data_IF_060310455843
#
_entry.id   IF_060310455843
#
_cell.length_a   1.000
_cell.length_b   1.000
_cell.length_c   1.000
_cell.angle_alpha   90.00
_cell.angle_beta   90.00
_cell.angle_gamma   90.00
#
_symmetry.space_group_name_H-M   'P 1'
#
loop_
_entity.id
_entity.type
_entity.pdbx_description
1 polymer ?
#
# COMPACT_ATOMS: atom_id res chain seq x y z
N UNK A 1 3.18 -7.18 32.75
CA UNK A 1 2.51 -6.99 31.89
C UNK A 1 3.24 -5.70 31.09
N UNK A 2 3.70 -6.03 29.76
CA UNK A 2 4.16 -4.92 28.97
C UNK A 2 3.50 -3.65 28.58
N UNK A 3 4.39 -2.54 28.23
CA UNK A 3 3.65 -1.42 27.79
C UNK A 3 4.27 -1.02 26.04
N UNK A 4 3.44 -0.70 26.06
CA UNK A 4 4.04 0.42 24.60
C UNK A 4 3.09 1.19 24.40
N UNK A 5 3.04 2.68 23.41
CA UNK A 5 2.21 3.57 22.89
C UNK A 5 1.35 2.57 21.63
N UNK A 6 2.00 2.24 20.76
CA UNK A 6 0.89 1.73 19.49
C UNK A 6 1.33 0.13 19.77
N UNK A 7 0.48 -0.52 19.82
CA UNK A 7 0.45 -1.74 19.25
C UNK A 7 -0.46 -2.49 18.04
N UNK A 8 1.29 -2.66 16.82
CA UNK A 8 0.37 -2.95 15.74
C UNK A 8 0.11 -4.47 15.38
N UNK A 9 -1.10 -4.98 14.96
CA UNK A 9 -1.16 -6.36 14.71
C UNK A 9 -0.84 -7.06 13.05
N UNK A 10 0.00 -7.42 12.65
CA UNK A 10 0.45 -7.90 11.41
C UNK A 10 1.77 -7.44 11.02
N UNK A 11 2.59 -7.62 10.35
CA UNK A 11 3.51 -7.25 9.42
C UNK A 11 3.98 -7.37 8.16
N UNK A 12 2.65 -7.17 7.45
CA UNK A 12 2.48 -7.34 5.64
C UNK A 12 3.02 -5.50 5.61
N UNK A 13 2.83 -5.39 4.34
CA UNK A 13 3.23 -3.91 3.81
C UNK A 13 2.62 -2.98 4.73
N UNK A 14 1.37 -2.76 4.95
CA UNK A 14 0.35 -1.66 6.00
C UNK A 14 1.24 -1.89 7.21
N UNK A 15 1.36 -2.63 7.86
CA UNK A 15 1.43 -2.88 9.27
C UNK A 15 3.21 -2.55 9.54
N UNK A 16 4.16 -2.83 8.16
CA UNK A 16 5.59 -2.20 8.42
C UNK A 16 5.35 -0.65 7.87
N UNK A 17 4.72 -0.42 7.07
CA UNK A 17 4.50 1.22 6.74
C UNK A 17 3.96 1.97 8.33
N UNK A 18 3.40 1.52 8.91
CA UNK A 18 2.83 2.01 10.25
C UNK A 18 4.18 2.16 11.03
N UNK A 19 4.89 1.01 11.31
CA UNK A 19 5.68 0.85 12.34
C UNK A 19 6.88 1.51 11.63
N UNK A 20 7.34 1.79 10.13
CA UNK A 20 8.11 2.87 9.73
C UNK A 20 7.68 4.51 9.82
N UNK A 21 6.55 4.59 10.31
CA UNK A 21 6.29 5.66 10.30
C UNK A 21 6.38 6.15 11.37
N UNK A 22 5.92 5.86 12.52
CA UNK A 22 5.88 5.35 13.79
C UNK A 22 7.60 5.42 14.52
N UNK A 23 8.07 5.05 14.13
CA UNK A 23 9.45 4.66 14.35
C UNK A 23 10.31 5.80 13.63
N UNK A 24 10.48 6.49 12.94
CA UNK A 24 11.47 8.00 12.82
C UNK A 24 10.12 9.49 12.99
N UNK A 25 9.23 9.10 14.07
CA UNK A 25 8.52 9.94 14.79
C UNK A 25 8.88 9.48 15.94
N UNK A 26 9.70 8.68 16.58
CA UNK A 26 10.34 8.11 18.09
C UNK A 26 9.05 7.86 19.39
N UNK A 27 8.57 7.56 18.29
CA UNK A 27 6.86 6.98 18.66
C UNK A 27 7.61 5.46 19.32
N UNK A 28 7.03 4.88 20.20
CA UNK A 28 6.92 3.54 20.87
C UNK A 28 5.98 2.74 20.09
N UNK A 29 6.43 1.82 19.62
CA UNK A 29 5.53 0.83 19.31
C UNK A 29 5.87 -0.67 19.49
N UNK A 30 4.93 -1.83 19.48
CA UNK A 30 5.20 -3.83 19.26
C UNK A 30 4.43 -3.64 18.01
N UNK A 31 5.65 -4.67 16.92
CA UNK A 31 4.87 -4.98 16.10
C UNK A 31 4.72 -6.78 15.65
N UNK A 32 3.63 -7.09 15.90
CA UNK A 32 3.76 -8.58 16.27
C UNK A 32 3.12 -9.41 15.18
N UNK A 33 3.48 -10.17 14.65
CA UNK A 33 3.24 -11.15 13.45
C UNK A 33 2.59 -12.36 13.91
N UNK A 34 1.60 -13.22 13.62
CA UNK A 34 0.81 -14.49 14.13
C UNK A 34 2.30 -15.63 13.21
N UNK A 35 2.70 -15.20 11.89
CA UNK A 35 3.82 -16.17 10.92
C UNK A 35 4.83 -16.67 11.91
N UNK A 36 5.42 -17.65 11.86
CA UNK A 36 7.14 -17.92 12.87
C UNK A 36 7.87 -17.15 11.91
N UNK A 37 7.77 -16.81 10.53
CA UNK A 37 8.86 -16.67 9.76
C UNK A 37 8.27 -15.43 8.82
N UNK A 38 8.65 -14.60 8.18
CA UNK A 38 8.83 -13.72 7.14
C UNK A 38 7.98 -14.30 6.09
N UNK A 39 7.22 -13.76 5.27
CA UNK A 39 6.38 -13.95 4.37
C UNK A 39 7.48 -14.45 2.94
N UNK A 40 7.24 -15.39 2.49
CA UNK A 40 7.73 -15.52 1.27
C UNK A 40 7.34 -15.77 -0.23
N UNK A 41 5.80 -15.27 -0.47
CA UNK A 41 5.28 -15.24 -1.93
C UNK A 41 5.35 -13.96 -2.70
N UNK A 42 4.85 -13.80 -3.74
CA UNK A 42 4.71 -12.69 -4.40
C UNK A 42 3.37 -12.69 -4.46
N UNK A 43 2.25 -12.56 -3.70
CA UNK A 43 1.13 -12.40 -3.55
C UNK A 43 0.64 -10.39 -4.56
N UNK A 44 0.90 -9.96 -3.82
CA UNK A 44 1.01 -8.28 -4.00
C UNK A 44 2.40 -7.84 -4.97
N UNK A 45 2.64 -7.42 -5.91
CA UNK A 45 3.91 -7.58 -7.11
C UNK A 45 3.86 -6.29 -7.40
N UNK A 46 2.31 -5.06 -7.80
CA UNK A 46 2.52 -4.08 -8.26
C UNK A 46 2.97 -2.27 -7.07
N UNK A 47 3.43 -2.32 -7.74
CA UNK A 47 3.35 -1.16 -6.66
C UNK A 47 3.40 0.31 -7.62
N UNK A 48 2.34 0.93 -7.30
CA UNK A 48 1.73 2.16 -7.81
C UNK A 48 2.29 3.27 -7.57
N UNK A 49 2.14 4.19 -8.92
CA UNK A 49 3.09 5.64 -8.30
C UNK A 49 3.30 6.03 -7.20
N UNK A 50 1.76 6.82 -6.79
CA UNK A 50 1.49 7.44 -5.18
C UNK A 50 2.35 6.60 -4.25
N UNK A 51 2.50 5.01 -4.32
CA UNK A 51 3.09 4.18 -3.12
C UNK A 51 4.77 4.39 -3.19
N UNK A 52 5.19 4.57 -4.69
CA UNK A 52 6.39 4.95 -4.89
C UNK A 52 6.85 6.24 -4.31
N UNK A 53 6.13 7.23 -4.56
CA UNK A 53 6.14 8.37 -3.29
C UNK A 53 6.31 8.49 -2.00
N UNK A 54 5.63 7.62 -1.52
CA UNK A 54 5.23 7.34 -0.09
C UNK A 54 6.63 6.44 0.04
N UNK A 55 7.22 5.67 -0.37
CA UNK A 55 8.07 4.61 0.00
C UNK A 55 9.44 5.82 -0.78
N UNK A 56 9.83 6.53 -1.30
CA UNK A 56 10.90 8.17 -1.47
C UNK A 56 10.59 8.82 -0.29
N UNK A 57 9.68 8.84 0.61
CA UNK A 57 9.34 9.44 2.04
C UNK A 57 10.23 9.33 2.90
N UNK A 58 9.80 7.62 3.07
CA UNK A 58 10.18 6.60 3.70
C UNK A 58 11.61 6.20 3.32
N UNK A 59 12.29 6.33 2.91
CA UNK A 59 13.58 6.50 2.70
C UNK A 59 14.30 4.97 1.96
N UNK A 60 13.00 4.45 1.29
CA UNK A 60 13.39 3.19 0.41
C UNK A 60 13.08 2.70 -0.94
N UNK A 61 12.87 4.56 -1.50
CA UNK A 61 12.28 3.85 -2.81
C UNK A 61 13.64 3.81 -3.23
N UNK A 62 15.11 4.17 -3.41
CA UNK A 62 16.28 3.24 -4.06
C UNK A 62 16.32 1.78 -3.68
N UNK A 63 16.35 1.20 -3.02
CA UNK A 63 15.99 -0.59 -2.51
C UNK A 63 14.85 -1.01 -3.28
N UNK A 64 13.61 -0.45 -3.45
CA UNK A 64 12.61 -0.38 -4.36
C UNK A 64 12.77 -0.61 -5.69
N UNK A 65 13.30 0.16 -6.05
CA UNK A 65 13.39 0.28 -7.61
C UNK A 65 14.61 -0.36 -8.14
N UNK A 66 15.76 -0.78 -7.30
CA UNK A 66 16.58 -1.85 -7.74
C UNK A 66 16.50 -2.90 -7.54
N UNK A 67 14.82 -3.50 -6.32
CA UNK A 67 14.57 -4.76 -6.73
C UNK A 67 13.36 -5.48 -7.34
N UNK A 68 13.00 -3.98 -8.40
CA UNK A 68 12.04 -4.25 -9.14
C UNK A 68 12.41 -3.94 -10.69
N UNK A 69 11.38 -3.64 -11.04
CA UNK A 69 11.52 -3.56 -12.60
C UNK A 69 10.09 -2.78 -13.43
N UNK A 70 9.90 -2.23 -14.52
CA UNK A 70 8.80 -1.82 -15.29
C UNK A 70 8.46 -3.59 -15.45
N UNK A 71 6.93 -2.64 -15.91
CA UNK A 71 6.09 -4.33 -16.29
C UNK A 71 6.27 -4.94 -17.28
N UNK A 72 6.83 -6.07 -17.32
CA UNK A 72 7.02 -6.70 -19.08
C UNK A 72 5.66 -6.70 -20.01
N UNK A 73 5.96 -6.57 -21.23
CA UNK A 73 4.93 -6.99 -22.45
C UNK A 73 3.92 -7.95 -22.34
N UNK A 74 3.06 -8.16 -22.38
CA UNK A 74 2.31 -9.05 -22.76
C UNK A 74 2.55 -10.16 -23.83
N UNK A 75 2.36 -11.57 -24.16
CA UNK A 75 2.96 -12.18 -25.08
C UNK A 75 1.53 -13.67 -24.47
N UNK A 76 0.52 -13.29 -25.90
CA UNK A 76 -0.53 -13.87 -25.85
C UNK A 76 -0.53 -15.39 -26.77
N UNK A 77 -0.53 -15.79 -26.16
CA UNK A 77 -0.22 -17.62 -26.84
C UNK A 77 -1.66 -17.73 -27.45
N UNK A 78 -2.03 -18.64 -28.52
CA UNK A 78 -2.94 -19.16 -29.58
C UNK A 78 -2.65 -19.93 -30.26
N UNK A 79 -2.77 -21.30 -29.19
CA UNK A 79 -1.94 -22.27 -29.94
C UNK A 79 -0.73 -22.43 -30.51
N UNK A 80 -0.34 -22.49 -31.54
CA UNK A 80 1.40 -22.70 -31.86
C UNK A 80 1.31 -21.45 -32.28
N UNK A 81 0.54 -20.27 -32.56
CA UNK A 81 1.00 -19.03 -32.49
C UNK A 81 1.07 -18.28 -31.56
N UNK A 82 2.30 -17.35 -30.93
CA UNK A 82 2.11 -16.01 -30.00
C UNK A 82 2.36 -14.80 -30.45
N UNK A 83 1.52 -13.85 -30.25
CA UNK A 83 1.56 -12.35 -30.14
C UNK A 83 2.09 -11.97 -29.09
N UNK A 84 2.47 -10.79 -29.58
CA UNK A 84 3.35 -9.70 -28.39
C UNK A 84 2.10 -8.54 -28.42
N UNK A 85 1.54 -8.73 -27.65
CA UNK A 85 0.77 -7.28 -26.94
C UNK A 85 1.19 -6.07 -26.44
N UNK A 86 0.29 -4.81 -26.14
CA UNK A 86 1.02 -4.19 -25.32
C UNK A 86 1.40 -4.68 -23.87
N UNK A 87 1.85 -3.37 -23.49
CA UNK A 87 1.92 -3.33 -21.84
C UNK A 87 0.96 -3.12 -20.99
N UNK A 88 1.07 -3.61 -19.67
CA UNK A 88 -0.13 -2.99 -18.74
C UNK A 88 -1.01 -1.48 -18.75
N UNK A 89 0.45 -0.79 -19.74
CA UNK A 89 0.52 0.99 -19.53
C UNK A 89 0.96 1.50 -20.32
N UNK A 90 0.95 2.83 -20.71
CA UNK A 90 1.54 3.65 -21.54
C UNK A 90 3.20 3.52 -20.23
N UNK A 91 4.45 3.33 -20.74
CA UNK A 91 5.59 3.92 -20.14
C UNK A 91 5.44 5.48 -20.53
N UNK A 92 5.79 6.22 -19.36
CA UNK A 92 5.39 7.91 -19.07
C UNK A 92 6.64 8.13 -18.65
N UNK A 93 7.51 9.25 -19.36
CA UNK A 93 9.09 10.05 -18.89
C UNK A 93 8.63 10.51 -17.42
N UNK A 94 9.52 10.40 -16.43
CA UNK A 94 9.33 10.92 -15.57
C UNK A 94 9.34 12.84 -15.73
N UNK A 95 8.60 13.22 -14.67
CA UNK A 95 8.22 14.58 -15.10
C UNK A 95 8.79 15.53 -13.74
N UNK A 96 8.54 16.53 -13.40
CA UNK A 96 9.53 17.10 -12.59
C UNK A 96 8.18 16.79 -11.05
N UNK A 97 6.87 16.96 -11.76
CA UNK A 97 5.72 17.12 -10.46
C UNK A 97 5.33 15.81 -10.09
N UNK A 98 6.16 14.71 -11.13
CA UNK A 98 5.74 12.92 -10.93
C UNK A 98 6.78 12.43 -11.30
N UNK A 99 7.57 12.20 -11.21
CA UNK A 99 8.95 11.44 -10.50
C UNK A 99 8.88 9.86 -10.55
N UNK A 100 7.90 9.41 -10.15
CA UNK A 100 7.59 8.00 -10.66
C UNK A 100 6.36 8.26 -10.96
N UNK A 101 6.04 7.88 -12.61
CA UNK A 101 4.77 7.82 -13.42
C UNK A 101 4.77 6.71 -13.42
N UNK A 102 5.02 5.74 -13.31
CA UNK A 102 5.16 4.00 -13.82
C UNK A 102 4.61 3.03 -12.49
N UNK A 103 4.09 1.97 -12.69
CA UNK A 103 3.65 1.12 -12.28
C UNK A 103 4.97 -0.24 -12.06
N UNK A 104 5.65 -0.29 -10.91
CA UNK A 104 6.84 -0.98 -10.61
C UNK A 104 6.27 -2.36 -10.07
N UNK A 105 7.35 -3.42 -10.55
CA UNK A 105 7.18 -4.81 -10.55
C UNK A 105 7.96 -5.21 -9.46
N UNK A 106 7.37 -5.49 -7.83
CA UNK A 106 8.70 -5.85 -6.89
C UNK A 106 7.67 -7.38 -6.13
N UNK A 107 7.90 -8.42 -6.20
CA UNK A 107 7.57 -9.47 -5.49
C UNK A 107 7.63 -9.22 -4.02
N UNK A 108 6.10 -9.10 -3.82
CA UNK A 108 5.72 -8.40 -2.09
C UNK A 108 6.45 -9.11 -0.87
N UNK A 109 6.89 -10.01 -0.97
CA UNK A 109 8.25 -10.76 -0.36
C UNK A 109 9.52 -9.90 0.27
N UNK A 110 9.87 -9.29 -1.50
CA UNK A 110 10.89 -8.41 -1.15
C UNK A 110 11.01 -6.98 -0.58
N UNK A 111 9.42 -6.72 -0.95
CA UNK A 111 9.20 -4.87 -0.49
C UNK A 111 9.11 -5.53 0.81
N UNK A 112 8.32 -5.94 1.32
CA UNK A 112 8.43 -6.31 2.86
C UNK A 112 9.70 -6.56 3.83
N UNK A 113 10.49 -7.20 2.96
CA UNK A 113 11.91 -7.10 3.26
C UNK A 113 12.62 -6.01 3.78
N UNK A 114 12.79 -5.35 2.15
CA UNK A 114 13.16 -3.83 2.10
C UNK A 114 12.46 -2.88 3.63
N UNK A 115 10.99 -2.97 3.71
CA UNK A 115 10.49 -2.22 5.12
C UNK A 115 10.78 -2.70 6.14
N UNK A 116 11.10 -3.88 6.20
CA UNK A 116 11.83 -4.47 7.55
C UNK A 116 13.13 -4.42 7.56
N UNK A 117 13.81 -4.43 6.79
CA UNK A 117 15.75 -3.90 7.02
C UNK A 117 15.53 -2.47 7.20
N UNK A 118 14.50 -2.15 6.34
CA UNK A 118 14.93 -0.13 7.26
C UNK A 118 14.16 0.23 8.17
N UNK A 119 13.31 -0.64 8.98
CA UNK A 119 12.67 -0.43 10.25
C UNK A 119 14.06 -1.09 11.82
N UNK A 120 14.61 -2.08 10.50
CA UNK A 120 15.52 -2.71 11.72
C UNK A 120 16.33 -1.76 11.87
N UNK A 121 16.82 -0.74 10.35
CA UNK A 121 17.78 0.84 10.62
C UNK A 121 17.22 1.63 11.63
N UNK A 122 16.11 2.13 11.81
CA UNK A 122 15.61 2.44 13.00
C UNK A 122 15.50 1.99 14.44
N UNK A 123 16.08 1.05 14.73
CA UNK A 123 16.21 0.58 15.76
C UNK A 123 14.75 -0.48 16.38
N UNK A 124 13.64 -1.07 15.15
CA UNK A 124 12.58 -1.30 15.11
C UNK A 124 12.73 -2.83 14.72
N UNK A 125 12.09 -3.69 15.08
CA UNK A 125 11.68 -5.16 15.12
C UNK A 125 10.36 -5.63 14.92
N UNK A 126 10.14 -6.81 14.27
CA UNK A 126 8.76 -7.23 14.15
C UNK A 126 9.07 -9.20 14.98
N UNK A 127 8.36 -9.15 15.66
CA UNK A 127 7.91 -10.29 16.55
C UNK A 127 7.08 -11.35 16.28
N UNK A 128 8.09 -12.14 15.39
CA UNK A 128 7.01 -13.06 14.36
C UNK A 128 6.70 -14.27 15.91
N UNK A 129 6.09 -15.01 15.35
CA UNK A 129 5.33 -16.30 16.15
C UNK A 129 4.23 -15.92 17.30
N UNK A 130 3.70 -14.37 17.29
CA UNK A 130 2.62 -13.59 18.12
C UNK A 130 1.82 -13.07 18.02
N UNK A 131 0.48 -13.90 17.72
CA UNK A 131 -1.21 -13.79 17.27
C UNK A 131 -1.82 -12.57 18.57
N UNK A 132 -2.12 -12.02 18.46
CA UNK A 132 -3.56 -11.70 18.74
C UNK A 132 -4.63 -12.36 19.31
N UNK A 133 -4.84 -12.42 20.31
CA UNK A 133 -5.91 -13.87 21.02
C UNK A 133 -7.02 -12.99 21.73
N UNK A 134 -7.24 -11.85 22.31
CA UNK A 134 -8.23 -11.22 22.82
C UNK A 134 -7.20 -9.92 23.24
N UNK A 135 -8.43 -8.72 23.14
CA UNK A 135 -8.28 -7.48 23.69
C UNK A 135 -9.61 -6.38 24.02
N UNK A 136 -9.35 -6.13 25.30
CA UNK A 136 -10.34 -5.02 25.77
C UNK A 136 -10.05 -3.50 25.82
N UNK A 137 -11.02 -2.68 25.85
CA UNK A 137 -9.96 -1.37 25.38
C UNK A 137 -11.11 -0.74 26.70
N UNK A 138 -10.55 0.72 26.62
CA UNK A 138 -11.35 1.22 27.39
C UNK A 138 -10.87 3.11 27.45
N UNK A 139 -10.94 4.05 27.85
CA UNK A 139 -10.83 5.56 27.95
C UNK A 139 -9.42 5.61 28.08
N UNK A 140 -8.53 4.75 28.97
CA UNK A 140 -7.21 4.76 29.27
C UNK A 140 -6.26 4.19 28.15
N UNK A 141 -6.79 3.07 27.14
CA UNK A 141 -5.76 1.95 26.59
C UNK A 141 -6.78 0.74 25.96
N UNK A 142 -5.56 0.01 25.28
CA UNK A 142 -6.01 -1.39 25.25
C UNK A 142 -5.06 -2.22 25.74
N UNK A 143 -6.06 -3.16 26.47
CA UNK A 143 -5.65 -4.56 27.03
C UNK A 143 -5.68 -5.46 26.14
N UNK A 144 -4.21 -6.24 25.52
CA UNK A 144 -4.02 -7.00 24.47
C UNK A 144 -3.53 -8.68 25.21
N UNK A 145 -3.93 -10.09 24.78
CA UNK A 145 -3.97 -11.00 25.09
C UNK A 145 -2.83 -11.73 24.41
N UNK A 146 -1.75 -12.28 23.97
CA UNK A 146 -0.88 -12.82 22.91
C UNK A 146 -1.11 -13.89 23.13
N UNK A 147 -0.34 -14.88 21.59
CA UNK A 147 -0.84 -16.23 21.92
C UNK A 147 0.00 -17.21 22.73
N UNK A 148 1.06 -16.84 23.46
CA UNK A 148 2.10 -16.48 23.76
C UNK A 148 1.96 -16.95 25.48
N UNK A 149 0.39 -16.22 25.62
CA UNK A 149 0.10 -15.84 27.24
C UNK A 149 -0.06 -14.49 27.34
N UNK A 150 1.50 -14.01 27.09
CA UNK A 150 2.09 -12.42 27.05
C UNK A 150 0.49 -11.59 27.54
N UNK A 151 0.68 -10.56 27.83
CA UNK A 151 -0.16 -9.62 28.36
C UNK A 151 -0.22 -8.09 27.84
N UNK A 152 -0.16 -6.90 26.89
CA UNK A 152 0.06 -6.15 26.41
C UNK A 152 -0.66 -5.23 26.76
N UNK A 153 -0.33 -3.85 27.30
CA UNK A 153 -1.04 -2.63 28.05
C UNK A 153 -0.65 -1.75 26.57
N UNK A 154 -1.31 -1.12 25.60
CA UNK A 154 -1.08 -0.01 24.90
C UNK A 154 -2.13 1.09 24.83
N UNK A 155 -1.59 2.47 24.59
CA UNK A 155 -2.36 3.65 23.92
C UNK A 155 -3.80 3.33 22.96
N UNK A 156 -3.07 2.91 21.83
CA UNK A 156 -3.65 2.73 20.82
C UNK A 156 -3.11 1.34 19.98
N UNK A 157 -4.49 0.61 19.40
CA UNK A 157 -4.65 -0.81 18.51
C UNK A 157 -4.57 -0.28 17.16
N UNK A 158 -3.51 -0.93 16.03
CA UNK A 158 -3.77 -0.84 14.90
C UNK A 158 -3.67 -2.59 14.08
N UNK A 159 -4.46 -2.82 13.73
CA UNK A 159 -5.78 -4.10 12.92
C UNK A 159 -4.96 -4.25 11.50
N UNK A 160 -3.74 -4.68 11.36
CA UNK A 160 -3.16 -4.78 10.11
C UNK A 160 -2.83 -6.09 9.79
N UNK A 161 -3.97 -6.65 10.22
CA UNK A 161 -3.85 -8.32 10.55
C UNK A 161 -4.79 -8.87 9.35
N UNK A 162 -4.88 -8.26 7.95
CA UNK A 162 -5.37 -8.83 6.68
C UNK A 162 -6.56 -9.37 6.49
N UNK A 163 -7.08 -9.56 5.76
CA UNK A 163 -8.22 -10.31 5.25
C UNK A 163 -9.41 -11.17 6.17
N UNK A 164 -8.24 -11.82 6.88
CA UNK A 164 -9.15 -12.71 8.09
C UNK A 164 -8.90 -12.01 9.67
N UNK A 165 -8.57 -10.79 9.29
CA UNK A 165 -8.64 -9.97 10.81
C UNK A 165 -9.20 -10.12 11.75
N UNK A 166 -8.63 -10.24 12.84
CA UNK A 166 -8.60 -10.84 14.28
C UNK A 166 -9.56 -9.69 15.14
N UNK A 167 -9.18 -8.49 14.96
CA UNK A 167 -9.53 -6.95 15.53
C UNK A 167 -10.35 -6.70 14.88
N UNK A 168 -10.92 -6.54 13.62
CA UNK A 168 -11.93 -6.66 13.06
C UNK A 168 -13.07 -7.53 13.64
N UNK A 169 -13.15 -8.54 14.03
CA UNK A 169 -14.35 -9.44 14.13
C UNK A 169 -14.24 -9.00 15.91
N UNK A 170 -13.20 -9.24 16.71
CA UNK A 170 -12.99 -8.86 17.92
C UNK A 170 -14.09 -7.54 18.18
N UNK A 171 -13.57 -6.59 17.40
CA UNK A 171 -14.86 -5.14 17.53
C UNK A 171 -16.11 -5.40 16.91
N UNK A 172 -16.73 -6.84 16.13
CA UNK A 172 -18.02 -6.93 15.93
C UNK A 172 -18.04 -6.15 14.93
N UNK A 173 -17.17 -5.63 14.17
CA UNK A 173 -17.28 -4.79 12.64
C UNK A 173 -18.20 -6.06 11.98
N UNK A 174 -18.99 -5.48 10.77
CA UNK A 174 -19.35 -6.16 9.69
C UNK A 174 -18.28 -6.00 8.23
N UNK A 175 -18.44 -6.90 7.65
CA UNK A 175 -17.34 -7.09 6.53
C UNK A 175 -18.00 -7.37 5.37
N UNK A 176 -18.62 -6.14 5.03
CA UNK A 176 -20.01 -6.16 3.86
C UNK A 176 -19.08 -6.13 2.75
N UNK A 177 -19.73 -6.58 1.68
CA UNK A 177 -19.60 -7.11 0.24
C UNK A 177 -20.11 -8.31 -0.65
N UNK A 178 -19.15 -8.87 -1.56
CA UNK A 178 -19.32 -10.11 -2.67
C UNK A 178 -17.96 -10.76 -2.32
N UNK A 179 -18.32 -11.75 -2.55
CA UNK A 179 -17.48 -12.52 -3.35
C UNK A 179 -17.66 -12.39 -5.05
N UNK A 180 -16.43 -11.40 -5.61
CA UNK A 180 -16.54 -11.09 -6.96
C UNK A 180 -16.25 -12.08 -7.96
N UNK A 181 -15.50 -13.77 -7.79
CA UNK A 181 -15.59 -14.42 -8.81
C UNK A 181 -15.84 -15.72 -7.64
N UNK A 182 -16.87 -16.72 -8.18
CA UNK A 182 -17.16 -18.05 -7.22
C UNK A 182 -16.34 -19.02 -7.78
N UNK A 183 -14.93 -18.81 -8.36
CA UNK A 183 -13.83 -19.93 -8.79
C UNK A 183 -12.83 -19.40 -8.10
N UNK A 184 -12.18 -20.04 -6.74
CA UNK A 184 -11.28 -19.32 -6.29
C UNK A 184 -9.70 -19.73 -7.21
N UNK A 185 -8.89 -18.39 -7.06
CA UNK A 185 -7.23 -18.45 -7.70
C UNK A 185 -6.64 -18.83 -7.11
N UNK A 186 -5.47 -19.80 -8.04
CA UNK A 186 -4.38 -20.09 -7.62
C UNK A 186 -3.26 -19.16 -7.96
N UNK A 187 -2.29 -18.47 -7.31
CA UNK A 187 -1.10 -18.18 -7.55
C UNK A 187 -0.08 -18.68 -6.84
N UNK A 188 1.26 -18.91 -7.88
CA UNK A 188 2.45 -19.29 -7.40
C UNK A 188 3.48 -18.63 -7.60
N UNK A 189 4.75 -19.01 -6.96
CA UNK A 189 5.86 -18.51 -7.89
C UNK A 189 6.84 -19.68 -7.93
N UNK A 190 7.46 -19.89 -9.52
CA UNK A 190 7.54 -21.13 -9.92
C UNK A 190 8.89 -21.36 -10.61
N UNK A 191 9.43 -21.69 -10.58
CA UNK A 191 10.93 -21.62 -11.63
C UNK A 191 10.47 -22.62 -12.80
N UNK A 192 10.40 -21.85 -14.05
CA UNK A 192 10.41 -23.01 -15.62
C UNK A 192 11.50 -22.57 -16.01
N UNK A 193 12.39 -23.32 -16.84
CA UNK A 193 13.45 -23.48 -17.80
C UNK A 193 12.66 -23.29 -19.06
N UNK A 194 13.59 -22.39 -19.86
CA UNK A 194 13.56 -22.29 -21.11
C UNK A 194 12.52 -21.11 -21.40
N UNK A 195 11.28 -20.89 -20.61
CA UNK A 195 10.64 -19.90 -20.61
C UNK A 195 11.14 -18.47 -21.13
N UNK A 196 11.10 -17.38 -22.01
CA UNK A 196 11.08 -16.39 -22.12
C UNK A 196 10.97 -15.26 -21.26
N UNK A 197 11.90 -15.00 -20.25
CA UNK A 197 12.03 -13.66 -19.28
C UNK A 197 11.23 -12.15 -19.29
N UNK A 198 11.34 -12.03 -21.10
CA UNK A 198 11.29 -10.60 -21.16
C UNK A 198 9.72 -10.61 -21.37
N UNK A 199 8.72 -11.18 -21.46
CA UNK A 199 7.33 -11.34 -21.43
C UNK A 199 6.30 -11.38 -20.31
N UNK A 200 5.25 -11.19 -20.05
CA UNK A 200 4.70 -11.55 -19.39
C UNK A 200 3.56 -13.14 -20.46
N UNK A 201 3.24 -14.07 -20.00
CA UNK A 201 3.16 -14.99 -20.92
C UNK A 201 1.60 -15.42 -20.07
N UNK A 202 0.54 -15.25 -20.89
CA UNK A 202 -0.76 -15.63 -21.29
C UNK A 202 -1.28 -16.26 -21.92
N UNK A 203 -1.69 -17.27 -21.98
CA UNK A 203 -2.94 -18.32 -22.58
C UNK A 203 -3.93 -18.24 -22.44
N UNK A 204 -4.92 -17.19 -22.90
CA UNK A 204 -6.07 -16.93 -22.54
C UNK A 204 -7.27 -18.07 -22.87
N UNK A 205 -6.75 -19.33 -23.71
CA UNK A 205 -7.66 -20.62 -24.04
C UNK A 205 -7.30 -21.95 -23.43
N UNK A 206 -6.45 -21.92 -22.70
CA UNK A 206 -6.37 -22.96 -21.77
C UNK A 206 -6.87 -24.05 -21.27
N UNK A 207 -7.15 -25.31 -21.48
CA UNK A 207 -8.31 -26.20 -21.07
C UNK A 207 -8.37 -25.73 -19.22
N UNK A 208 -9.74 -24.91 -19.40
CA UNK A 208 -10.15 -24.88 -18.01
C UNK A 208 -10.25 -23.64 -17.59
N UNK A 209 -9.54 -22.51 -18.36
CA UNK A 209 -9.36 -21.22 -18.08
C UNK A 209 -8.49 -20.42 -18.69
N UNK A 210 -7.78 -18.86 -18.03
CA UNK A 210 -6.72 -18.63 -18.63
C UNK A 210 -5.17 -19.09 -17.57
N UNK A 211 -4.55 -19.21 -17.99
CA UNK A 211 -3.08 -19.37 -17.46
C UNK A 211 -2.26 -18.13 -17.93
N UNK A 212 -1.63 -17.89 -16.76
CA UNK A 212 -0.55 -16.23 -16.71
C UNK A 212 0.52 -16.95 -16.18
N UNK A 213 2.00 -16.19 -16.75
CA UNK A 213 3.28 -16.51 -16.14
C UNK A 213 4.05 -15.06 -16.16
N UNK A 214 4.00 -14.42 -14.97
CA UNK A 214 4.76 -13.24 -14.91
C UNK A 214 6.05 -13.38 -14.51
N UNK A 215 7.24 -12.91 -15.50
CA UNK A 215 8.48 -12.90 -14.65
C UNK A 215 8.71 -11.92 -13.26
N UNK A 216 9.08 -12.67 -12.51
CA UNK A 216 9.60 -11.83 -11.22
C UNK A 216 11.27 -11.04 -11.45
N UNK A 217 11.08 -9.89 -10.90
CA UNK A 217 12.48 -9.25 -11.25
C UNK A 217 13.45 -9.58 -10.00
N UNK A 218 14.97 -10.21 -11.01
CA UNK A 218 15.79 -10.36 -10.21
C UNK A 218 16.20 -11.70 -9.19
N UNK A 219 15.31 -12.91 -10.21
CA UNK A 219 14.75 -13.99 -9.88
C UNK A 219 14.90 -14.78 -10.87
N UNK A 220 15.24 -15.95 -10.95
CA UNK A 220 14.37 -16.96 -12.15
C UNK A 220 13.30 -17.36 -11.89
N UNK A 221 12.25 -16.98 -11.04
CA UNK A 221 11.03 -17.36 -10.57
C UNK A 221 9.85 -16.72 -11.65
N UNK A 222 8.80 -17.25 -12.19
CA UNK A 222 7.95 -16.69 -12.41
C UNK A 222 6.47 -16.51 -11.78
N UNK A 223 5.93 -15.93 -11.43
CA UNK A 223 4.02 -15.70 -10.75
C UNK A 223 3.33 -16.12 -11.58
N UNK A 224 2.96 -17.44 -11.32
CA UNK A 224 1.73 -18.21 -11.87
C UNK A 224 0.76 -17.83 -11.42
N UNK A 225 -0.10 -17.59 -12.53
CA UNK A 225 -1.97 -17.42 -12.10
C UNK A 225 -2.71 -18.34 -13.02
N UNK A 226 -3.62 -18.95 -12.24
CA UNK A 226 -4.87 -19.71 -12.76
C UNK A 226 -6.09 -19.48 -11.88
N UNK A 227 -7.57 -19.97 -12.12
CA UNK A 227 -8.41 -20.37 -11.79
C UNK A 227 -7.59 -21.99 -10.66
N UNK A 228 -8.34 -22.07 -10.10
CA UNK A 228 -7.93 -23.50 -8.91
C UNK A 228 -7.98 -24.75 -9.92
N UNK A 229 -9.51 -25.12 -10.33
CA UNK A 229 -9.73 -25.49 -11.24
C UNK A 229 -9.07 -26.14 -12.50
N UNK A 230 -8.41 -25.01 -13.17
CA UNK A 230 -7.60 -24.77 -13.99
C UNK A 230 -6.65 -25.78 -14.14
N UNK A 231 -6.11 -25.76 -12.76
CA UNK A 231 -4.87 -25.87 -12.24
C UNK A 231 -4.73 -27.67 -11.04
N UNK A 232 -6.04 -28.21 -11.66
CA UNK A 232 -6.78 -29.30 -10.36
C UNK A 232 -5.63 -30.57 -10.74
N UNK A 233 -4.77 -30.67 -11.73
CA UNK A 233 -3.71 -31.48 -12.21
C UNK A 233 -2.87 -31.57 -11.45
N UNK A 234 -2.53 -30.59 -10.51
CA UNK A 234 -1.23 -29.55 -10.00
C UNK A 234 -0.43 -28.91 -10.95
N UNK A 235 0.44 -27.60 -10.45
CA UNK A 235 1.07 -26.65 -11.02
C UNK A 235 1.42 -26.81 -11.75
N UNK A 236 2.69 -28.11 -12.00
CA UNK A 236 3.53 -28.52 -12.91
C UNK A 236 3.10 -28.84 -14.00
N UNK A 237 2.44 -30.00 -13.94
CA UNK A 237 1.41 -30.69 -15.01
C UNK A 237 0.70 -29.73 -15.58
N UNK A 238 0.18 -28.37 -15.34
CA UNK A 238 -0.91 -27.65 -16.12
C UNK A 238 0.12 -26.32 -16.98
N UNK A 239 1.63 -26.31 -15.63
CA UNK A 239 2.47 -25.56 -16.70
C UNK A 239 3.13 -26.36 -17.92
N UNK A 240 3.19 -27.59 -17.83
CA UNK A 240 4.06 -28.12 -18.65
C UNK A 240 3.14 -28.45 -19.79
N UNK A 241 1.98 -28.80 -19.51
CA UNK A 241 0.62 -28.71 -20.79
C UNK A 241 0.41 -27.50 -21.46
N UNK A 242 0.50 -26.15 -20.95
CA UNK A 242 0.77 -24.88 -21.74
C UNK A 242 1.64 -24.06 -22.44
N UNK A 243 3.01 -24.72 -21.46
CA UNK A 243 4.48 -24.19 -22.16
C UNK A 243 5.28 -24.97 -22.86
N UNK A 244 4.78 -26.40 -22.64
CA UNK A 244 5.64 -27.44 -23.01
C UNK A 244 7.01 -27.44 -22.42
N UNK A 245 7.53 -26.77 -21.11
CA UNK A 245 8.59 -26.36 -20.36
C UNK A 245 8.70 -26.89 -18.88
N UNK A 246 9.35 -27.68 -18.58
CA UNK A 246 9.03 -28.58 -16.87
C UNK A 246 9.33 -27.07 -16.02
N UNK A 247 8.36 -27.46 -15.07
CA UNK A 247 8.63 -27.04 -13.45
C UNK A 247 10.07 -27.38 -12.87
N UNK A 248 10.80 -27.05 -12.77
CA UNK A 248 11.87 -27.02 -11.51
C UNK A 248 11.75 -26.97 -10.29
N UNK A 249 11.20 -26.07 -9.93
CA UNK A 249 10.62 -25.88 -8.65
C UNK A 249 9.21 -25.17 -8.27
N UNK A 250 8.26 -25.29 -7.23
CA UNK A 250 7.49 -24.79 -6.96
C UNK A 250 7.79 -23.98 -5.75
N UNK A 251 8.33 -22.90 -5.79
CA UNK A 251 8.96 -21.99 -4.36
C UNK A 251 8.05 -21.32 -3.15
N UNK A 252 6.59 -21.31 -3.32
CA UNK A 252 5.50 -20.82 -3.24
C UNK A 252 4.28 -20.90 -3.84
N UNK A 253 3.33 -20.83 -2.69
CA UNK A 253 1.74 -20.96 -3.44
C UNK A 253 0.58 -20.74 -3.05
N UNK A 254 -0.50 -20.00 -2.99
CA UNK A 254 -1.79 -20.00 -2.22
C UNK A 254 -2.78 -19.82 -3.14
N UNK A 255 -4.13 -20.68 -2.35
CA UNK A 255 -5.42 -20.30 -3.18
C UNK A 255 -5.72 -19.42 -2.51
N UNK A 256 -6.76 -18.51 -3.50
CA UNK A 256 -7.51 -17.41 -2.71
C UNK A 256 -8.73 -17.09 -3.36
N UNK A 257 -9.71 -16.44 -2.87
CA UNK A 257 -11.22 -16.14 -2.83
C UNK A 257 -11.28 -14.59 -3.03
N UNK A 258 -11.20 -14.71 -4.66
CA UNK A 258 -11.31 -12.83 -5.11
C UNK A 258 -12.89 -12.43 -5.06
N UNK A 259 -12.08 -11.13 -3.60
CA UNK A 259 -13.41 -10.56 -2.94
C UNK A 259 -13.37 -9.56 -2.63
N UNK A 260 -14.59 -8.49 -2.83
CA UNK A 260 -15.06 -7.04 -2.93
C UNK A 260 -15.70 -6.97 -1.36
N UNK A 261 -15.19 -6.45 -0.07
CA UNK A 261 -15.57 -6.23 1.32
C UNK A 261 -14.96 -4.95 1.27
N UNK A 262 -15.45 -4.19 2.65
CA UNK A 262 -14.83 -3.40 3.74
C UNK A 262 -15.91 -2.94 4.43
N UNK A 263 -15.16 -2.73 6.12
CA UNK A 263 -15.97 -2.28 7.08
C UNK A 263 -16.27 -1.01 6.53
N UNK A 264 -17.52 -0.54 7.21
CA UNK A 264 -18.09 0.74 7.51
C UNK A 264 -17.55 1.36 8.80
N UNK A 265 -16.81 1.00 9.41
CA UNK A 265 -15.32 2.36 10.15
C UNK A 265 -14.25 1.41 9.92
N UNK A 266 -13.16 2.95 10.31
CA UNK A 266 -11.80 2.49 10.28
C UNK A 266 -11.25 2.91 11.93
N UNK A 267 -12.25 3.41 12.50
CA UNK A 267 -11.80 3.56 13.97
C UNK A 267 -12.89 3.23 14.99
N UNK A 268 -12.56 2.49 15.93
CA UNK A 268 -13.63 2.43 17.45
C UNK A 268 -12.82 2.54 18.56
N UNK A 269 -13.30 3.96 19.18
CA UNK A 269 -12.31 3.98 19.99
C UNK A 269 -10.73 3.98 20.15
N UNK A 270 -9.80 3.54 20.49
CA UNK A 270 -8.23 3.33 20.62
C UNK A 270 -7.91 2.41 19.99
N UNK A 271 -8.80 1.74 18.91
CA UNK A 271 -8.85 0.47 17.96
C UNK A 271 -9.22 0.72 16.01
N UNK A 272 -7.99 1.00 15.29
CA UNK A 272 -7.91 1.19 13.91
C UNK A 272 -8.01 -0.03 13.22
N UNK A 273 -8.04 -0.07 11.88
CA UNK A 273 -8.02 -1.19 11.40
C UNK A 273 -7.64 -0.06 9.82
N UNK A 274 -6.65 -0.60 9.04
CA UNK A 274 -5.55 -0.44 8.08
C UNK A 274 -5.42 -1.66 7.17
N UNK A 275 -5.22 -1.38 5.58
CA UNK A 275 -5.47 -2.17 4.66
C UNK A 275 -6.60 -3.02 4.62
N UNK A 276 -6.04 -4.81 4.28
CA UNK A 276 -6.70 -5.51 4.20
C UNK A 276 -7.45 -6.04 5.04
N UNK A 277 -7.39 -6.02 6.77
CA UNK A 277 -8.53 -5.46 7.81
C UNK A 277 -9.84 -4.69 7.44
N UNK A 278 -9.39 -3.65 6.88
CA UNK A 278 -10.49 -2.95 6.42
C UNK A 278 -11.24 -2.98 5.25
N UNK A 279 -10.69 -3.13 4.01
CA UNK A 279 -10.85 -3.71 2.95
C UNK A 279 -10.14 -4.68 2.33
N UNK A 280 -10.57 -5.39 1.18
CA UNK A 280 -10.14 -6.75 0.87
C UNK A 280 -10.79 -5.90 -0.83
N UNK A 281 -9.76 -6.36 -1.70
CA UNK A 281 -10.17 -5.81 -3.57
C UNK A 281 -10.12 -7.09 -4.60
N UNK A 282 -10.52 -7.23 -5.28
CA UNK A 282 -10.62 -8.14 -6.15
C UNK A 282 -8.38 -8.04 -6.88
N UNK A 283 -7.66 -9.17 -7.32
CA UNK A 283 -6.46 -8.36 -8.00
C UNK A 283 -7.09 -7.36 -9.44
N UNK A 284 -7.60 -7.52 -9.65
CA UNK A 284 -7.66 -6.69 -11.25
C UNK A 284 -7.24 -5.01 -10.34
N UNK A 285 -6.33 -4.20 -11.03
CA UNK A 285 -6.15 -3.25 -10.99
C UNK A 285 -4.48 -3.25 -9.94
N UNK A 286 -4.50 -4.15 -9.31
CA UNK A 286 -3.56 -4.32 -8.34
C UNK A 286 -3.17 -2.85 -7.27
N UNK A 287 -4.42 -3.01 -6.53
CA UNK A 287 -4.64 -1.59 -5.92
C UNK A 287 -5.05 -2.11 -4.11
N UNK A 288 -4.96 -2.98 -4.29
CA UNK A 288 -5.26 -3.47 -2.50
C UNK A 288 -3.85 -3.27 -1.55
N UNK A 289 -2.56 -3.85 -1.88
CA UNK A 289 -1.07 -3.72 -1.33
C UNK A 289 -1.02 -1.91 -1.16
N UNK A 290 -1.50 -1.13 -2.46
CA UNK A 290 -0.90 0.36 -2.65
C UNK A 290 -1.76 0.91 -1.72
N UNK A 291 -3.74 0.82 -1.23
CA UNK A 291 -4.65 1.17 -0.75
C UNK A 291 -4.01 1.30 0.96
N UNK A 292 -3.51 0.02 1.12
CA UNK A 292 -3.06 -0.28 2.86
C UNK A 292 -1.95 0.16 2.93
N UNK A 293 -1.09 0.43 2.17
CA UNK A 293 0.40 1.95 2.65
C UNK A 293 -0.21 3.09 2.61
N UNK A 294 -1.18 3.47 1.96
CA UNK A 294 -1.25 4.41 2.12
C UNK A 294 -2.80 4.78 3.26
N UNK A 295 -3.33 3.66 4.17
CA UNK A 295 -3.80 3.79 4.91
C UNK A 295 -2.91 3.78 6.32
N UNK A 296 -2.02 3.43 6.22
CA UNK A 296 -0.98 2.83 7.28
C UNK A 296 -0.32 4.87 7.31
N UNK A 297 0.45 4.98 6.24
CA UNK A 297 0.94 6.18 5.91
C UNK A 297 -0.16 7.67 6.74
N UNK A 298 -0.88 7.70 6.20
CA UNK A 298 -2.20 8.64 6.74
C UNK A 298 -2.32 8.56 8.26
N UNK A 299 -2.41 7.16 8.77
CA UNK A 299 -2.90 6.93 10.11
C UNK A 299 -1.68 7.33 11.25
N UNK A 300 0.02 7.00 10.50
CA UNK A 300 1.05 6.90 11.43
C UNK A 300 1.07 8.40 12.06
N UNK A 301 1.18 9.59 10.92
CA UNK A 301 1.61 10.95 11.46
C UNK A 301 0.22 11.43 12.54
N UNK A 302 -1.03 10.87 12.49
CA UNK A 302 -2.26 11.51 13.46
C UNK A 302 -1.81 10.55 14.30
N UNK A 303 -1.63 9.77 14.65
CA UNK A 303 -1.54 9.01 15.75
C UNK A 303 -0.10 9.42 16.15
N UNK A 304 0.94 10.22 15.68
CA UNK A 304 1.87 10.54 16.62
C UNK A 304 1.62 11.88 17.27
N UNK A 305 0.47 12.63 16.49
CA UNK A 305 0.64 14.45 16.26
C UNK A 305 -0.42 13.96 17.69
N UNK A 306 -1.42 12.89 18.09
CA UNK A 306 -2.42 13.22 19.06
C UNK A 306 -1.34 12.44 20.56
N UNK A 307 -0.11 11.58 20.21
CA UNK A 307 0.31 10.95 21.47
C UNK A 307 1.32 12.20 21.69
N UNK A 308 1.62 13.13 20.90
CA UNK A 308 2.38 14.35 21.21
C UNK A 308 1.14 15.53 21.78
N UNK A 309 0.07 15.43 22.07
CA UNK A 309 -0.70 16.09 22.55
C UNK A 309 -2.04 16.97 21.72
N UNK A 310 -1.86 16.65 20.29
CA UNK A 310 -2.96 16.80 19.56
C UNK A 310 -4.48 16.60 19.96
N UNK A 311 -5.59 17.24 19.47
CA UNK A 311 -6.96 16.91 19.60
C UNK A 311 -7.02 15.56 19.19
N UNK A 312 -7.46 14.17 20.12
CA UNK A 312 -8.46 13.10 19.79
C UNK A 312 -9.18 13.23 18.21
N UNK A 313 -9.57 14.38 18.29
CA UNK A 313 -10.82 14.17 17.11
C UNK A 313 -9.91 14.40 15.43
N UNK A 314 -8.45 14.78 15.53
CA UNK A 314 -7.42 14.12 14.73
C UNK A 314 -7.45 13.18 13.81
N UNK A 315 -7.53 11.69 14.76
CA UNK A 315 -8.05 10.48 14.81
C UNK A 315 -9.35 10.26 14.17
N UNK A 316 -10.09 11.05 14.05
CA UNK A 316 -11.27 10.74 13.22
C UNK A 316 -11.16 10.98 11.85
N UNK A 317 -10.35 11.91 11.12
CA UNK A 317 -10.13 12.35 10.20
C UNK A 317 -9.51 11.53 9.24
N UNK A 318 -9.02 10.15 10.30
CA UNK A 318 -8.28 9.00 9.09
C UNK A 318 -9.99 8.35 8.46
N UNK A 319 -10.56 7.71 9.09
CA UNK A 319 -11.78 7.43 8.59
C UNK A 319 -11.87 8.06 7.73
N UNK A 320 -12.82 10.04 7.43
CA UNK A 320 -13.33 10.52 6.97
C UNK A 320 -12.42 10.35 5.49
N UNK A 321 -11.21 10.67 6.08
CA UNK A 321 -9.99 10.51 4.46
C UNK A 321 -9.86 9.18 3.79
N UNK A 322 -9.85 8.00 4.78
CA UNK A 322 -9.61 7.14 3.98
C UNK A 322 -11.02 5.82 3.25
N UNK A 323 -11.72 5.86 4.38
CA UNK A 323 -13.03 4.97 3.86
C UNK A 323 -13.82 5.41 2.18
N UNK A 324 -13.44 6.78 2.45
CA UNK A 324 -14.34 6.79 0.70
C UNK A 324 -13.34 6.43 -0.05
N UNK A 325 -12.01 6.78 -0.12
CA UNK A 325 -11.01 6.35 -0.87
C UNK A 325 -10.89 4.39 -0.86
N UNK A 326 -11.12 4.48 0.09
CA UNK A 326 -11.50 2.52 -0.27
C UNK A 326 -12.58 2.53 -0.73
N UNK A 327 -13.82 2.78 -0.85
CA UNK A 327 -15.10 2.48 -1.33
C UNK A 327 -14.66 2.98 -2.86
N UNK A 328 -14.21 4.30 -3.08
CA UNK A 328 -13.85 4.37 -4.85
C UNK A 328 -12.78 3.35 -5.63
N UNK A 329 -11.74 2.81 -4.66
CA UNK A 329 -10.80 1.83 -5.54
C UNK A 329 -11.75 0.65 -5.42
N UNK A 330 -12.66 0.41 -4.20
CA UNK A 330 -13.32 -1.19 -4.11
C UNK A 330 -14.46 -1.04 -5.87
N UNK A 331 -15.07 -0.08 -6.15
CA UNK A 331 -16.00 -0.02 -7.21
C UNK A 331 -15.09 -0.07 -8.65
N UNK A 332 -13.59 1.02 -8.79
CA UNK A 332 -12.98 0.70 -9.53
C UNK A 332 -12.71 -0.91 -9.96
N UNK A 333 -11.91 -1.71 -8.82
CA UNK A 333 -11.30 -2.63 -8.88
C UNK A 333 -12.61 -4.17 -9.18
N UNK A 334 -13.86 -3.81 -8.71
CA UNK A 334 -15.20 -4.57 -9.21
C UNK A 334 -15.12 -3.99 -11.05
N UNK A 335 -14.86 -3.26 -11.45
CA UNK A 335 -15.34 -2.63 -12.88
C UNK A 335 -14.60 -3.01 -13.45
N UNK A 336 -13.26 -3.28 -13.12
CA UNK A 336 -12.05 -3.59 -14.05
C UNK A 336 -12.09 -5.43 -14.50
N UNK A 337 -11.96 -5.53 -12.72
CA UNK A 337 -12.85 -7.43 -12.76
C UNK A 337 -13.70 -7.34 -13.98
N UNK A 338 -14.89 -7.11 -13.77
CA UNK A 338 -16.36 -7.56 -14.79
C UNK A 338 -15.98 -6.91 -16.30
N UNK A 339 -15.23 -6.44 -16.57
CA UNK A 339 -14.67 -5.78 -17.91
C UNK A 339 -13.17 -7.09 -17.99
N UNK A 340 -12.70 -7.59 -17.30
CA UNK A 340 -11.41 -8.08 -17.83
C UNK A 340 -10.31 -7.17 -17.94
N UNK A 341 -10.54 -5.93 -17.83
CA UNK A 341 -9.50 -4.65 -18.14
C UNK A 341 -8.27 -4.95 -17.81
N UNK A 342 -6.85 -5.04 -18.36
CA UNK A 342 -5.56 -5.36 -18.47
C UNK A 342 -5.44 -3.80 -17.99
N UNK A 343 -5.66 -2.73 -18.74
CA UNK A 343 -5.34 -1.49 -18.75
C UNK A 343 -5.15 -0.83 -17.75
N UNK A 344 -4.07 -0.18 -17.59
CA UNK A 344 -3.79 0.75 -16.31
C UNK A 344 -3.47 2.10 -16.79
N UNK A 345 -3.88 3.45 -15.87
CA UNK A 345 -4.14 4.45 -16.64
C UNK A 345 -4.26 5.70 -14.92
N UNK A 346 -4.77 6.94 -15.74
CA UNK A 346 -4.44 7.84 -14.21
C UNK A 346 -5.37 7.53 -13.27
N UNK A 347 -6.78 6.47 -13.44
CA UNK A 347 -7.50 6.21 -12.92
C UNK A 347 -6.69 4.81 -11.41
N UNK A 348 -5.64 4.25 -11.46
CA UNK A 348 -5.17 3.14 -11.02
C UNK A 348 -3.59 3.54 -10.39
N UNK A 349 -3.30 4.48 -10.79
CA UNK A 349 -1.75 5.10 -10.51
C UNK A 349 -2.03 5.95 -9.16
N UNK A 350 -2.81 6.38 -8.81
CA UNK A 350 -3.74 6.66 -7.27
C UNK A 350 -3.02 8.40 -6.97
N UNK A 351 -2.53 8.45 -8.12
CA UNK A 351 -2.02 9.74 -8.17
C UNK A 351 -3.11 11.33 -8.14
N UNK A 352 -4.16 11.02 -8.52
CA UNK A 352 -5.54 11.85 -8.63
C UNK A 352 -6.27 11.99 -6.88
N UNK A 353 -6.15 11.00 -5.95
CA UNK A 353 -6.12 10.87 -4.88
C UNK A 353 -6.03 12.21 -4.09
N UNK A 354 -7.40 12.52 -3.63
CA UNK A 354 -7.05 13.89 -2.66
C UNK A 354 -7.81 13.63 -1.52
N UNK A 355 -7.96 14.49 -0.59
CA UNK A 355 -9.07 14.98 0.73
C UNK A 355 -9.51 16.07 0.63
N UNK A 356 -9.88 16.63 -0.33
CA UNK A 356 -10.75 18.24 -0.44
C UNK A 356 -11.85 18.00 0.87
N UNK A 357 -12.86 16.87 1.08
CA UNK A 357 -13.72 17.04 1.83
C UNK A 357 -13.43 17.01 3.29
N UNK A 358 -11.94 16.85 3.40
CA UNK A 358 -11.75 17.03 4.86
C UNK A 358 -11.71 17.75 5.23
N UNK A 359 -11.70 18.08 6.87
CA UNK A 359 -11.99 19.12 7.76
C UNK A 359 -10.40 19.62 8.05
N UNK A 360 -9.57 18.87 7.29
CA UNK A 360 -8.13 18.92 7.71
C UNK A 360 -7.71 19.89 6.31
N UNK A 361 -8.50 20.53 5.04
CA UNK A 361 -8.45 20.90 4.12
C UNK A 361 -9.06 22.64 4.46
N UNK A 362 -8.38 23.36 4.21
CA UNK A 362 -8.60 24.65 4.26
C UNK A 362 -8.63 25.90 3.47
N UNK A 363 -8.52 26.61 2.95
CA UNK A 363 -8.14 28.21 2.18
C UNK A 363 -8.61 28.17 0.97
N UNK A 364 -7.73 28.93 0.06
CA UNK A 364 -8.32 28.79 -1.25
C UNK A 364 -7.62 28.49 -2.60
N UNK A 365 -7.74 28.36 -3.71
CA UNK A 365 -7.30 27.62 -4.86
C UNK A 365 -6.10 28.73 -5.05
N UNK A 366 -4.88 27.58 -5.69
CA UNK A 366 -3.65 28.45 -6.24
C UNK A 366 -3.46 27.72 -7.59
N UNK A 367 -3.43 28.06 -8.28
CA UNK A 367 -3.73 27.68 -9.84
C UNK A 367 -4.46 26.57 -10.28
N UNK A 368 -3.65 25.65 -10.17
CA UNK A 368 -4.22 24.38 -9.86
C UNK A 368 -4.15 23.24 -9.23
N UNK A 369 -4.01 24.01 -8.17
CA UNK A 369 -3.99 23.29 -6.83
C UNK A 369 -4.79 23.57 -6.08
N UNK A 370 -5.82 22.63 -4.88
CA UNK A 370 -6.79 22.76 -3.82
C UNK A 370 -6.20 22.10 -2.83
N UNK A 371 -6.60 22.96 -1.72
CA UNK A 371 -6.80 22.03 -0.18
C UNK A 371 -7.15 20.64 -0.46
N UNK A 372 -6.51 19.93 -0.02
CA UNK A 372 -6.47 18.35 0.10
C UNK A 372 -5.70 17.80 -1.03
N UNK A 373 -5.42 18.64 -1.88
CA UNK A 373 -4.47 17.76 -3.25
C UNK A 373 -3.27 16.92 -2.58
N UNK A 374 -3.14 15.88 -2.93
CA UNK A 374 -1.57 15.54 -3.57
C UNK A 374 -0.69 16.85 -4.17
N UNK A 375 0.26 17.39 -2.85
CA UNK A 375 1.67 18.09 -3.71
C UNK A 375 1.90 17.41 -4.84
N UNK A 376 2.11 17.70 -5.92
CA UNK A 376 3.21 17.64 -6.53
C UNK A 376 4.77 17.81 -6.40
N UNK A 377 5.63 17.46 -7.02
CA UNK A 377 7.06 17.46 -6.96
C UNK A 377 6.99 18.65 -7.60
N UNK A 378 8.52 19.36 -7.20
CA UNK A 378 8.77 20.09 -8.33
C UNK A 378 10.16 20.50 -8.62
N UNK A 379 11.30 21.42 -8.95
CA UNK A 379 12.19 21.75 -9.17
C UNK A 379 12.34 23.16 -8.02
N UNK A 380 12.92 23.69 -7.28
CA UNK A 380 12.72 24.59 -7.11
C UNK A 380 14.07 25.07 -7.42
N UNK A 381 13.93 27.15 -6.75
CA UNK A 381 15.16 27.95 -7.38
C UNK A 381 16.29 27.19 -7.08
N UNK A 382 16.90 26.62 -5.51
CA UNK A 382 18.51 25.80 -6.22
C UNK A 382 18.06 25.04 -6.52
N UNK A 383 17.57 24.26 -7.46
CA UNK A 383 17.68 23.04 -8.19
C UNK A 383 17.27 21.93 -7.31
N UNK A 384 17.34 21.66 -5.83
CA UNK A 384 16.64 20.67 -5.51
C UNK A 384 15.19 20.21 -6.01
N UNK A 385 14.68 18.88 -5.42
CA UNK A 385 13.59 19.06 -5.72
C UNK A 385 12.94 19.24 -4.38
N UNK A 386 11.67 19.78 -4.51
CA UNK A 386 10.47 19.99 -3.30
C UNK A 386 10.25 18.36 -2.54
N UNK A 387 10.15 17.68 -3.04
CA UNK A 387 9.80 16.36 -2.28
C UNK A 387 11.65 15.74 -1.30
N UNK A 388 12.40 16.10 -1.90
CA UNK A 388 14.00 16.28 -0.87
C UNK A 388 13.60 16.61 0.42
N UNK A 389 12.80 17.99 0.07
CA UNK A 389 12.33 18.98 1.69
C UNK A 389 10.81 18.60 2.27
N UNK A 390 10.14 17.81 1.27
CA UNK A 390 9.25 17.33 2.22
C UNK A 390 9.15 16.09 3.25
N UNK A 391 10.50 15.18 2.59
CA UNK A 391 10.94 13.90 3.05
C UNK A 391 11.10 14.47 4.98
N UNK A 392 10.45 13.42 5.46
CA UNK A 392 10.56 13.42 6.89
C UNK A 392 8.94 13.45 7.78
N UNK A 393 9.57 13.66 8.94
CA UNK A 393 7.83 12.93 9.35
C UNK A 393 7.14 14.66 10.07
N UNK A 394 8.03 16.07 9.68
CA UNK A 394 7.23 17.59 9.96
C UNK A 394 6.30 17.98 8.71
N UNK A 395 5.29 18.31 9.02
CA UNK A 395 4.81 19.61 7.97
C UNK A 395 5.81 20.53 7.29
N UNK A 396 5.53 21.34 5.96
CA UNK A 396 6.41 21.40 5.38
C UNK A 396 5.40 23.05 5.24
N UNK A 397 5.25 24.07 5.41
CA UNK A 397 5.21 25.37 4.53
C UNK A 397 5.96 25.84 3.13
N UNK A 398 5.64 25.46 2.36
CA UNK A 398 5.88 26.67 0.92
C UNK A 398 5.90 28.09 0.88
N UNK A 399 6.20 28.73 0.79
CA UNK A 399 6.27 30.21 1.01
C UNK A 399 6.58 30.76 -0.48
N UNK A 400 6.00 31.42 -1.26
CA UNK A 400 6.27 32.26 -2.62
C UNK A 400 6.33 33.51 -2.41
N UNK A 401 7.07 34.52 -2.75
CA UNK A 401 7.25 35.66 -2.85
C UNK A 401 6.12 36.49 -2.85
N UNK A 402 4.98 36.50 -3.66
CA UNK A 402 3.98 37.16 -4.41
C UNK A 402 2.99 36.22 -4.45
N UNK A 403 3.14 34.77 -3.59
CA UNK A 403 1.78 34.02 -4.12
C UNK A 403 1.09 33.57 -2.60
N UNK A 404 0.13 32.42 -2.23
CA UNK A 404 0.09 32.28 -1.05
C UNK A 404 0.91 31.37 -0.54
N UNK A 405 0.72 31.08 0.85
CA UNK A 405 1.64 29.89 1.40
C UNK A 405 0.43 28.60 1.25
N UNK A 406 1.13 27.70 0.88
CA UNK A 406 1.25 26.20 1.29
C UNK A 406 1.28 25.19 2.59
N UNK A 407 0.86 25.37 3.33
CA UNK A 407 1.30 24.22 4.22
C UNK A 407 0.75 22.85 4.03
N UNK A 408 1.80 21.91 3.55
CA UNK A 408 1.66 21.00 3.02
C UNK A 408 1.96 19.45 4.09
N UNK A 409 0.73 18.84 4.72
CA UNK A 409 0.71 17.98 5.93
C UNK A 409 1.88 16.79 5.31
N UNK A 410 2.73 16.01 6.45
CA UNK A 410 3.49 14.77 6.96
C UNK A 410 3.49 13.63 5.49
N UNK A 411 2.08 13.45 5.26
CA UNK A 411 1.99 12.61 4.21
C UNK A 411 1.38 12.71 2.77
N UNK A 412 2.17 14.64 2.67
CA UNK A 412 2.46 15.25 1.35
C UNK A 412 1.08 15.69 0.63
N UNK A 413 -0.07 15.94 1.71
CA UNK A 413 -1.19 16.30 0.76
C UNK A 413 -1.25 17.88 1.59
N UNK A 414 -2.08 18.87 0.54
CA UNK A 414 -2.09 20.06 0.78
C UNK A 414 -2.88 20.29 2.10
N UNK A 415 -2.84 20.83 3.07
CA UNK A 415 -3.90 21.29 4.34
C UNK A 415 -4.66 22.59 4.08
N UNK A 416 -3.34 23.41 3.78
CA UNK A 416 -3.98 24.88 3.38
C UNK A 416 -3.24 25.58 2.56
N UNK A 417 -4.00 26.66 2.02
CA UNK A 417 -3.80 27.81 0.79
C UNK A 417 -4.28 29.10 1.45
N UNK A 418 -2.94 29.72 1.53
CA UNK A 418 -3.61 31.06 1.93
C UNK A 418 -2.82 32.28 2.19
N UNK A 419 -3.23 33.61 2.35
CA UNK A 419 -2.06 34.17 2.84
C UNK A 419 -1.20 34.18 4.15
N UNK A 420 -1.85 34.06 5.50
CA UNK A 420 -1.46 34.03 6.22
C UNK A 420 -1.19 32.35 6.64
N UNK A 421 -0.06 31.60 7.21
CA UNK A 421 0.29 30.68 7.84
C UNK A 421 -0.84 29.75 8.70
N UNK A 422 -0.99 28.54 8.52
CA UNK A 422 -1.75 27.99 9.15
C UNK A 422 -1.07 27.16 10.89
N UNK A 423 -1.85 28.34 12.22
CA UNK A 423 -1.00 27.80 13.09
C UNK A 423 -1.71 26.24 13.95
N UNK A 424 -3.06 25.63 13.62
CA UNK A 424 -3.39 24.45 14.31
C UNK A 424 -3.40 23.19 14.31
N UNK A 425 -2.13 23.23 13.28
CA UNK A 425 -1.25 21.40 13.49
C UNK A 425 0.05 21.98 14.73
N UNK A 426 -0.19 22.97 15.45
CA UNK A 426 1.14 23.60 15.91
C UNK A 426 1.31 22.55 17.34
N UNK A 427 1.79 21.58 17.23
CA UNK A 427 3.19 20.69 18.21
C UNK A 427 4.05 20.87 17.41
N UNK A 428 4.38 20.14 16.07
CA UNK A 428 5.87 20.24 16.05
C UNK A 428 6.21 21.60 15.54
N UNK A 429 7.23 21.43 14.79
CA UNK A 429 8.46 22.79 14.23
C UNK A 429 7.58 22.53 12.77
N UNK A 430 7.09 23.19 11.96
CA UNK A 430 7.11 23.32 10.31
C UNK A 430 8.35 23.42 9.92
N UNK A 431 8.91 22.92 8.68
CA UNK A 431 9.49 23.35 8.23
C UNK A 431 9.42 24.16 6.88
N UNK A 432 10.13 25.43 6.97
CA UNK A 432 9.70 26.36 5.84
C UNK A 432 10.94 25.84 4.60
N UNK A 433 10.45 26.30 3.24
CA UNK A 433 10.78 26.16 2.18
C UNK A 433 10.47 27.64 1.12
N UNK A 434 11.25 28.00 0.93
CA UNK A 434 11.06 28.96 -0.51
C UNK A 434 10.92 28.90 -1.68
N UNK A 435 10.23 29.40 -2.82
CA UNK A 435 10.59 29.20 -3.89
C UNK A 435 9.46 30.03 -4.80
N UNK A 436 10.16 30.40 -5.75
CA UNK A 436 9.68 31.44 -6.64
C UNK A 436 8.28 31.12 -7.30
N UNK A 437 8.22 29.47 -7.84
CA UNK A 437 7.57 28.66 -8.38
C UNK A 437 6.48 27.84 -7.50
N UNK A 438 5.11 27.89 -8.04
CA UNK A 438 4.25 27.17 -7.16
C UNK A 438 4.20 26.15 -8.22
N UNK A 439 4.04 24.89 -7.64
CA UNK A 439 3.99 23.64 -8.50
C UNK A 439 3.12 23.50 -8.98
N UNK A 440 3.27 22.82 -10.60
CA UNK A 440 1.95 22.54 -11.33
C UNK A 440 1.44 21.17 -11.14
N UNK A 441 0.23 20.38 -11.10
CA UNK A 441 -0.60 19.28 -11.42
C UNK A 441 -0.15 18.42 -12.50
#
# INVERSE_FOLDING_TARGET
MYETTVLIIGAGPTGLTLALDLARRGISFRLIEAAIAPFEGSRGKGIQPRTLEIFDDLGVIGAILAAGAPYPKFRMHLGPFSLRAGAMGSSRRPTDGVPYPNLWVVPQARTEAILRDRLGALGGEVEFGKALTAFTQNQQGVDATLSTGERVRADFLAGCDGGHSMVRKALGLRFDGETVDKEPMLVADVEVNGLDRRDWHVWPFAKGGVVALCPLPNTSLFQFTARAKTAAAGIESTIRKVTGHPVKRVAWSSIYQPSARMVDRYRAGRVFLAGDAAHVHPPSGGQGLNTGVQDAYNLGWKLAHVIGGAPDSLLDTYEVERLPIAAAVLGLTKRLHKTRSITRGDATNQLALHYRMSPLSSGVRAGSLHPGDRMPDARLDDGSRLFDHLRGPQSTELVTPDGPRILIRPDGYIAHIGATGFSEYAGEPTRQVRSTMVPRR
#
